data_IF_976444005473
#
_entry.id   IF_976444005473
#
_cell.length_a   1.000
_cell.length_b   1.000
_cell.length_c   1.000
_cell.angle_alpha   90.00
_cell.angle_beta   90.00
_cell.angle_gamma   90.00
#
_symmetry.space_group_name_H-M   'P 1'
#
loop_
_entity.id
_entity.type
_entity.pdbx_description
1 polymer ?
#
# COMPACT_ATOMS: atom_id res chain seq x y z
N UNK A 1 -16.63 -6.07 -16.16
CA UNK A 1 -15.99 -4.68 -16.43
C UNK A 1 -16.12 -3.94 -15.48
N UNK A 2 -14.90 -3.55 -14.86
CA UNK A 2 -15.18 -2.78 -13.85
C UNK A 2 -13.56 -2.14 -13.80
N UNK A 3 -13.66 -0.79 -15.11
CA UNK A 3 -12.77 0.30 -14.73
C UNK A 3 -12.43 0.80 -13.69
N UNK A 4 -12.16 0.65 -12.61
CA UNK A 4 -11.75 1.08 -11.62
C UNK A 4 -10.67 2.05 -12.32
N UNK A 5 -10.94 3.56 -11.31
CA UNK A 5 -10.39 4.37 -12.18
C UNK A 5 -8.98 5.20 -11.92
N UNK A 6 -8.35 4.96 -12.18
CA UNK A 6 -6.55 4.99 -12.25
C UNK A 6 -6.49 6.52 -12.31
N UNK A 7 -7.34 7.33 -12.82
CA UNK A 7 -7.29 8.91 -12.95
C UNK A 7 -7.62 9.56 -11.66
N UNK A 8 -7.81 9.52 -10.83
CA UNK A 8 -7.72 9.92 -9.38
C UNK A 8 -6.76 9.87 -8.99
N UNK A 9 -5.58 8.87 -9.36
CA UNK A 9 -4.20 8.62 -8.66
C UNK A 9 -3.48 9.42 -9.88
N UNK A 10 -3.59 8.93 -10.82
CA UNK A 10 -2.45 10.18 -11.62
C UNK A 10 -2.82 12.05 -11.87
N UNK A 11 -4.18 12.02 -11.52
CA UNK A 11 -4.20 13.32 -11.36
C UNK A 11 -3.56 14.10 -10.55
N UNK A 12 -3.29 13.34 -9.51
CA UNK A 12 -2.45 13.84 -8.07
C UNK A 12 -0.74 14.21 -8.00
N UNK A 13 -0.15 12.95 -9.35
CA UNK A 13 1.19 12.88 -9.84
C UNK A 13 1.54 13.70 -10.63
N UNK A 14 0.66 14.36 -11.29
CA UNK A 14 1.13 15.66 -12.42
C UNK A 14 1.88 16.86 -11.91
N UNK A 15 1.60 17.32 -10.32
CA UNK A 15 1.50 18.61 -9.59
C UNK A 15 3.19 18.32 -9.42
N UNK A 16 3.53 17.33 -9.35
CA UNK A 16 5.34 18.35 -8.64
C UNK A 16 6.08 16.72 -9.41
N UNK A 17 6.81 16.85 -10.42
CA UNK A 17 7.68 15.90 -10.89
C UNK A 17 8.69 15.43 -9.67
N UNK A 18 8.63 15.60 -8.45
CA UNK A 18 9.65 15.11 -7.55
C UNK A 18 8.88 14.71 -5.80
N UNK A 19 7.59 14.57 -6.09
CA UNK A 19 6.96 13.25 -5.34
C UNK A 19 6.31 12.30 -5.51
N UNK A 20 7.41 11.63 -5.63
CA UNK A 20 7.45 10.34 -5.43
C UNK A 20 6.94 9.53 -4.00
N UNK A 21 7.24 10.84 -3.21
CA UNK A 21 7.33 10.73 -1.41
C UNK A 21 6.16 11.34 -0.47
N UNK A 22 5.36 11.98 -1.44
CA UNK A 22 4.23 12.41 -0.46
C UNK A 22 2.97 11.17 -0.45
N UNK A 23 2.98 10.34 0.49
CA UNK A 23 1.96 9.86 1.08
C UNK A 23 1.15 9.11 0.25
N UNK A 24 0.83 8.16 -0.32
CA UNK A 24 -0.25 7.20 -0.49
C UNK A 24 -1.38 7.64 0.04
N UNK A 25 -2.06 8.40 0.39
CA UNK A 25 -2.71 8.67 1.65
C UNK A 25 -3.49 7.61 2.04
N UNK A 26 -3.11 6.71 2.76
CA UNK A 26 -3.77 6.09 3.55
C UNK A 26 -5.27 7.15 4.85
N UNK A 27 -4.06 7.70 5.20
CA UNK A 27 -4.91 9.03 5.71
C UNK A 27 -6.06 9.11 4.92
N UNK A 28 -6.75 9.01 3.90
CA UNK A 28 -8.10 9.26 3.02
C UNK A 28 -8.38 8.41 2.75
N UNK A 29 -8.22 7.31 2.81
CA UNK A 29 -8.75 6.31 3.00
C UNK A 29 -9.47 6.05 4.42
N UNK A 30 -11.05 6.19 4.49
CA UNK A 30 -11.36 5.92 5.60
C UNK A 30 -11.52 4.50 6.24
N UNK A 31 -10.88 4.28 6.58
CA UNK A 31 -10.58 3.07 7.08
C UNK A 31 -9.10 2.94 8.31
N UNK A 32 -9.81 2.75 9.35
CA UNK A 32 -8.86 3.25 10.88
C UNK A 32 -8.26 1.44 10.52
N UNK A 33 -6.57 1.92 10.41
CA UNK A 33 -5.28 0.69 10.56
C UNK A 33 -5.12 0.44 12.03
N UNK A 34 -5.33 1.41 12.83
CA UNK A 34 -5.11 0.85 14.20
C UNK A 34 -4.03 1.84 14.90
N UNK A 35 -3.32 1.10 15.66
CA UNK A 35 -2.47 1.55 16.46
C UNK A 35 -1.16 0.41 16.09
N UNK A 36 -0.01 0.98 16.20
CA UNK A 36 1.40 0.18 16.00
C UNK A 36 2.20 0.51 16.95
N UNK A 37 3.11 -0.17 17.17
CA UNK A 37 4.86 0.12 17.94
C UNK A 37 5.57 0.23 17.03
N UNK A 38 6.20 1.56 16.80
CA UNK A 38 7.51 1.69 16.40
C UNK A 38 8.72 0.44 16.65
N UNK A 39 9.89 0.61 16.10
CA UNK A 39 10.67 -0.02 16.02
C UNK A 39 11.43 1.09 17.46
N UNK A 40 11.01 2.19 18.08
CA UNK A 40 11.57 2.83 19.23
C UNK A 40 10.74 2.52 20.48
N UNK A 41 9.26 1.63 20.00
CA UNK A 41 8.44 1.48 21.59
C UNK A 41 7.47 2.83 21.50
N UNK A 42 7.29 3.67 20.59
CA UNK A 42 6.56 4.47 20.09
C UNK A 42 4.86 3.79 19.68
N UNK A 43 3.60 4.30 20.28
CA UNK A 43 2.61 4.02 19.85
C UNK A 43 2.52 5.38 18.26
N UNK A 44 2.15 4.81 17.09
CA UNK A 44 2.09 4.97 15.72
C UNK A 44 1.07 4.65 15.44
N UNK A 45 0.07 5.49 13.82
CA UNK A 45 -1.09 5.50 13.71
C UNK A 45 -0.86 4.48 12.69
N UNK A 46 -1.71 3.22 12.13
CA UNK A 46 -1.31 2.52 11.31
C UNK A 46 -0.95 2.84 9.78
N UNK A 47 -1.70 4.11 9.59
CA UNK A 47 -1.31 4.76 8.20
C UNK A 47 -0.05 5.34 8.04
N UNK A 48 0.06 6.45 9.38
CA UNK A 48 1.44 6.67 9.33
C UNK A 48 2.40 5.77 9.49
N UNK A 49 2.62 4.18 10.20
CA UNK A 49 3.38 3.14 9.94
C UNK A 49 3.66 2.62 8.67
N UNK A 50 2.10 2.42 7.75
CA UNK A 50 2.57 1.66 6.26
C UNK A 50 3.08 3.00 5.22
N UNK A 51 2.71 4.27 5.61
CA UNK A 51 3.05 5.45 4.92
C UNK A 51 4.65 5.63 5.03
N UNK A 52 5.33 5.43 6.06
CA UNK A 52 6.58 5.41 6.44
C UNK A 52 7.62 3.80 6.01
N UNK A 53 6.76 2.86 6.13
CA UNK A 53 6.94 1.82 5.04
C UNK A 53 7.46 2.04 4.03
N UNK A 54 6.29 2.78 3.23
CA UNK A 54 6.43 2.78 1.75
C UNK A 54 7.24 3.98 1.52
N UNK A 55 7.61 4.94 2.47
CA UNK A 55 8.61 5.77 2.01
C UNK A 55 9.98 5.22 1.85
N UNK A 56 10.65 4.60 2.97
CA UNK A 56 11.21 3.84 3.37
C UNK A 56 12.00 2.76 2.40
N UNK A 57 10.70 2.24 1.42
CA UNK A 57 10.91 1.35 0.51
C UNK A 57 10.90 -0.14 1.05
N UNK A 58 10.45 -0.42 2.29
CA UNK A 58 10.37 -1.63 2.98
C UNK A 58 9.03 -2.72 2.99
N UNK A 59 8.93 -2.54 1.91
CA UNK A 59 7.76 -3.44 1.02
C UNK A 59 7.41 -4.58 1.52
N UNK A 60 8.03 -5.79 2.33
CA UNK A 60 8.12 -6.74 2.72
C UNK A 60 7.36 -6.76 4.14
N UNK A 61 7.55 -5.44 4.83
CA UNK A 61 6.94 -5.31 6.08
C UNK A 61 5.94 -4.53 5.53
N UNK A 62 5.70 -3.84 5.05
CA UNK A 62 4.39 -3.06 4.60
C UNK A 62 3.13 -3.83 4.21
N UNK A 63 3.72 -5.28 3.18
CA UNK A 63 2.74 -6.68 2.90
C UNK A 63 2.50 -7.31 4.40
N UNK A 64 3.16 -7.40 5.09
CA UNK A 64 2.91 -8.07 6.21
C UNK A 64 1.94 -7.34 7.26
N UNK A 65 2.37 -6.20 7.29
CA UNK A 65 1.27 -5.23 7.83
C UNK A 65 -0.21 -5.30 7.13
N UNK A 66 -0.03 -4.83 5.85
CA UNK A 66 -1.03 -4.92 5.22
C UNK A 66 -2.35 -6.96 5.61
N UNK A 67 -1.62 -7.74 5.66
CA UNK A 67 -2.26 -9.00 5.71
C UNK A 67 -2.83 -9.23 7.17
N UNK A 68 -1.88 -8.46 8.29
CA UNK A 68 -1.91 -8.31 9.64
C UNK A 68 -3.10 -7.59 9.99
N UNK A 69 -3.63 -6.15 8.98
CA UNK A 69 -4.71 -6.35 8.64
C UNK A 69 -6.23 -6.93 8.44
N UNK A 70 -6.46 -7.94 8.14
CA UNK A 70 -7.06 -8.92 8.13
C UNK A 70 -7.84 -9.04 9.47
N UNK A 71 -7.21 -9.59 10.45
CA UNK A 71 -7.65 -10.14 11.67
C UNK A 71 -8.93 -8.62 12.46
N UNK A 72 -8.26 -7.47 11.51
CA UNK A 72 -9.33 -5.95 12.41
C UNK A 72 -9.96 -5.33 11.52
N UNK A 73 -9.86 -5.36 10.07
CA UNK A 73 -10.86 -4.78 9.68
C UNK A 73 -11.69 -6.13 8.94
N UNK A 74 -12.74 -5.30 8.16
CA UNK A 74 -14.32 -5.59 7.83
C UNK A 74 -13.24 -6.44 6.47
N UNK A 75 -14.05 -7.27 5.58
CA UNK A 75 -13.39 -8.32 5.01
C UNK A 75 -13.30 -6.98 3.32
N UNK A 76 -14.58 -5.60 3.31
CA UNK A 76 -14.68 -4.84 2.22
C UNK A 76 -13.54 -4.01 2.58
N UNK A 77 -12.88 -3.66 3.79
CA UNK A 77 -12.45 -3.02 3.95
C UNK A 77 -11.27 -3.24 3.89
N UNK A 78 -10.79 -4.43 4.35
CA UNK A 78 -9.23 -5.36 3.41
C UNK A 78 -9.04 -5.09 2.52
N UNK A 79 -10.62 -5.68 1.58
CA UNK A 79 -10.33 -5.40 0.10
C UNK A 79 -9.66 -4.36 -0.31
N UNK A 80 -10.45 -3.23 -0.28
CA UNK A 80 -10.03 -1.87 -0.73
C UNK A 80 -8.47 -1.17 -0.26
N UNK A 81 -8.15 -1.82 0.99
CA UNK A 81 -6.83 -1.38 1.30
C UNK A 81 -5.59 -2.46 0.48
N UNK A 82 -6.07 -3.89 0.62
CA UNK A 82 -5.09 -4.48 -0.75
C UNK A 82 -5.35 -3.56 -1.92
N UNK A 83 -6.63 -3.17 -2.59
CA UNK A 83 -6.32 -2.84 -4.11
C UNK A 83 -5.49 -1.37 -4.14
N UNK A 84 -5.87 -0.51 -3.33
CA UNK A 84 -4.79 0.31 -3.21
C UNK A 84 -3.39 0.16 -3.16
N UNK A 85 -3.04 -0.72 -2.40
CA UNK A 85 -1.76 -1.26 -2.01
C UNK A 85 -0.91 -1.56 -3.42
N UNK A 86 -1.98 -2.53 -4.31
CA UNK A 86 -1.62 -3.09 -5.02
C UNK A 86 -1.50 -2.03 -6.37
N UNK A 87 -2.21 -0.92 -6.46
CA UNK A 87 -2.27 -0.25 -7.47
C UNK A 87 -0.95 0.69 -7.20
N UNK A 88 -0.84 1.07 -5.96
CA UNK A 88 0.40 1.98 -5.69
C UNK A 88 1.62 0.90 -6.22
N UNK A 89 2.14 -0.52 -5.94
CA UNK A 89 2.77 -1.20 -6.64
C UNK A 89 2.71 -0.92 -8.10
N UNK A 90 1.89 -1.25 -8.70
CA UNK A 90 1.54 -0.97 -10.26
C UNK A 90 2.32 0.60 -10.86
N UNK A 91 2.20 1.54 -9.95
CA UNK A 91 2.65 2.91 -10.80
C UNK A 91 3.86 3.35 -10.13
N UNK A 92 4.33 2.51 -9.26
CA UNK A 92 5.90 2.76 -9.09
C UNK A 92 6.55 3.36 -9.86
N UNK A 93 7.84 4.10 -9.94
CA UNK A 93 8.57 3.95 -11.02
C UNK A 93 9.37 3.15 -11.38
N UNK A 94 9.53 3.03 -12.76
CA UNK A 94 10.42 1.90 -13.12
C UNK A 94 11.80 1.61 -12.61
N UNK A 95 12.62 2.75 -12.01
CA UNK A 95 13.39 2.39 -11.39
C UNK A 95 13.67 1.98 -9.69
N UNK A 96 12.54 2.27 -9.15
CA UNK A 96 12.18 1.17 -7.90
C UNK A 96 11.19 -0.19 -8.15
N UNK A 97 10.74 -0.10 -9.22
CA UNK A 97 10.37 -1.50 -9.75
C UNK A 97 11.01 -2.61 -9.77
N UNK A 98 12.24 -1.96 -10.75
CA UNK A 98 13.18 -2.69 -11.10
C UNK A 98 14.85 -3.03 -9.74
N UNK A 99 14.58 -2.29 -8.93
CA UNK A 99 15.49 -2.52 -7.65
C UNK A 99 14.86 -3.47 -7.18
N UNK A 100 13.55 -3.86 -6.59
CA UNK A 100 12.69 -4.99 -5.67
C UNK A 100 12.16 -5.39 -6.63
N UNK A 101 12.37 -5.91 -8.05
CA UNK A 101 12.04 -7.08 -9.08
C UNK A 101 10.34 -7.44 -8.76
N UNK A 102 9.54 -5.81 -8.85
CA UNK A 102 7.91 -5.71 -8.98
C UNK A 102 7.71 -5.73 -10.63
N UNK A 103 8.06 -6.67 -11.16
CA UNK A 103 7.78 -7.19 -12.23
C UNK A 103 6.04 -7.37 -12.06
N UNK A 104 5.46 -7.40 -12.87
CA UNK A 104 3.85 -7.27 -13.57
C UNK A 104 3.80 -8.52 -12.61
N UNK A 105 4.20 -10.05 -13.08
CA UNK A 105 4.02 -11.19 -12.42
C UNK A 105 4.18 -11.29 -11.03
N UNK A 106 5.23 -10.29 -10.14
CA UNK A 106 5.18 -10.27 -8.53
C UNK A 106 4.20 -9.96 -8.15
N UNK A 107 3.65 -8.70 -8.49
CA UNK A 107 2.44 -7.71 -8.40
C UNK A 107 0.97 -8.82 -8.35
N UNK A 108 0.98 -9.07 -9.41
CA UNK A 108 -0.22 -10.45 -9.53
C UNK A 108 -0.29 -11.33 -8.69
N UNK A 109 1.04 -12.38 -8.31
CA UNK A 109 0.93 -12.96 -7.23
C UNK A 109 0.50 -12.41 -5.51
N UNK A 110 0.96 -11.27 -5.71
CA UNK A 110 0.82 -10.49 -4.27
C UNK A 110 -0.32 -10.52 -3.78
N UNK A 111 -0.92 -9.86 -4.91
CA UNK A 111 -2.25 -9.75 -4.96
C UNK A 111 -2.77 -10.46 -4.50
N UNK A 112 -3.05 -11.81 -5.75
CA UNK A 112 -3.77 -13.42 -5.62
C UNK A 112 -3.27 -13.72 -3.73
N UNK A 113 -2.38 -13.58 -3.01
CA UNK A 113 -2.10 -13.82 -2.20
C UNK A 113 -2.85 -13.17 -1.10
N UNK A 114 -2.83 -12.15 -0.91
CA UNK A 114 -3.10 -10.65 0.07
C UNK A 114 -4.81 -11.12 -0.14
N UNK A 115 -5.30 -11.18 -1.39
CA UNK A 115 -6.90 -11.24 -1.66
C UNK A 115 -7.73 -12.76 -1.07
N UNK A 116 -6.55 -13.97 -1.51
CA UNK A 116 -7.06 -15.19 -0.88
C UNK A 116 -6.77 -15.74 0.69
N UNK A 117 -6.09 -14.33 1.18
CA UNK A 117 -6.25 -14.46 2.46
C UNK A 117 -5.01 -15.80 2.84
N UNK A 118 -3.90 -16.16 1.80
CA UNK A 118 -3.06 -17.46 1.91
C UNK A 118 -1.86 -16.73 2.14
N UNK A 119 -1.13 -16.92 3.47
CA UNK A 119 0.09 -16.30 3.35
C UNK A 119 1.35 -17.69 3.57
#
# INVERSE_FOLDING_TARGET
>A
MGVYNSDWLLNQIRGTANVVSKAFKFETLDIDLGQVEDEQGHTIDGSDYIDDLLIHEQYDQATTFIHSQLKRLTTNDYNLLVSVYIEYLEILPPVIRQKHHFDDRKIASLREKLSEFSW
#
